data_IF_418497425992
#
_entry.id   IF_418497425992
#
_cell.length_a   1.000
_cell.length_b   1.000
_cell.length_c   1.000
_cell.angle_alpha   90.00
_cell.angle_beta   90.00
_cell.angle_gamma   90.00
#
_symmetry.space_group_name_H-M   'P 1'
#
loop_
_entity.id
_entity.type
_entity.pdbx_description
1 polymer ?
#
# COMPACT_ATOMS: atom_id res chain seq x y z
N UNK A 1 36.27 74.04 48.68
CA UNK A 1 36.22 72.73 47.21
C UNK A 1 35.21 72.84 46.58
N UNK A 2 35.12 74.06 45.83
CA UNK A 2 35.72 73.93 43.85
C UNK A 2 36.57 72.72 43.58
N UNK A 3 37.33 72.11 42.34
CA UNK A 3 36.33 72.63 41.18
C UNK A 3 35.89 71.92 39.80
N UNK A 4 35.05 72.28 39.05
CA UNK A 4 35.05 72.48 37.77
C UNK A 4 34.80 71.24 36.54
N UNK A 5 34.53 71.58 35.17
CA UNK A 5 33.87 72.25 34.89
C UNK A 5 33.49 71.39 33.44
N UNK A 6 32.20 71.77 32.67
CA UNK A 6 31.49 72.72 31.78
C UNK A 6 32.91 72.89 30.51
N UNK A 7 32.38 72.52 29.95
CA UNK A 7 31.14 73.16 28.57
C UNK A 7 31.70 72.87 27.30
N UNK A 8 30.73 72.64 26.57
CA UNK A 8 29.37 73.64 25.41
C UNK A 8 29.91 73.82 23.88
N UNK A 9 29.44 73.81 22.77
CA UNK A 9 28.94 74.54 21.83
C UNK A 9 29.46 73.32 20.53
N UNK A 10 28.66 73.43 19.35
CA UNK A 10 27.64 74.40 18.81
C UNK A 10 26.73 74.17 17.53
N UNK A 11 25.74 74.21 17.36
CA UNK A 11 25.07 74.49 15.86
C UNK A 11 25.67 75.31 14.75
N UNK A 12 25.41 74.68 13.47
CA UNK A 12 25.28 75.77 12.88
C UNK A 12 25.66 74.91 11.24
N UNK A 13 24.80 74.39 10.10
CA UNK A 13 23.79 74.73 9.32
C UNK A 13 24.36 75.37 7.99
N UNK A 14 24.23 75.10 6.90
CA UNK A 14 24.37 75.72 5.59
C UNK A 14 24.76 74.55 4.65
N UNK A 15 24.38 73.98 3.65
CA UNK A 15 23.93 74.22 2.42
C UNK A 15 25.51 74.10 1.14
N UNK A 16 25.20 73.29 0.16
CA UNK A 16 24.58 72.52 -0.57
C UNK A 16 24.93 71.79 -1.86
N UNK A 17 24.92 70.80 -2.70
CA UNK A 17 24.08 71.11 -3.91
C UNK A 17 24.35 69.63 -4.62
N UNK A 18 23.18 68.95 -4.93
CA UNK A 18 23.01 68.25 -6.13
C UNK A 18 24.03 67.39 -6.74
N UNK A 19 23.74 65.77 -6.99
CA UNK A 19 22.38 65.63 -8.11
C UNK A 19 21.82 64.05 -7.75
N UNK A 20 20.66 63.75 -8.21
CA UNK A 20 19.89 62.24 -8.41
C UNK A 20 20.83 61.39 -9.97
N UNK A 21 20.76 60.02 -9.29
CA UNK A 21 21.09 59.24 -10.20
C UNK A 21 19.86 57.86 -9.48
N UNK A 22 18.68 57.88 -9.89
CA UNK A 22 17.99 56.63 -9.71
C UNK A 22 18.80 55.38 -10.13
N UNK A 23 18.66 54.66 -9.37
CA UNK A 23 19.25 53.04 -10.25
C UNK A 23 18.49 52.04 -9.58
N UNK A 24 17.28 51.62 -10.55
CA UNK A 24 16.57 50.27 -9.88
C UNK A 24 17.42 48.99 -9.73
N UNK A 25 17.86 48.48 -9.13
CA UNK A 25 19.01 47.26 -8.85
C UNK A 25 17.79 45.99 -8.92
N UNK A 26 17.70 45.92 -10.06
CA UNK A 26 16.72 44.67 -10.13
C UNK A 26 17.71 43.24 -9.02
N UNK A 27 17.29 42.66 -8.42
CA UNK A 27 17.62 41.64 -7.63
C UNK A 27 17.53 40.58 -8.94
N UNK A 28 18.88 40.12 -9.48
CA UNK A 28 19.16 39.32 -9.85
C UNK A 28 19.42 37.89 -9.80
N UNK A 29 18.84 37.37 -8.50
CA UNK A 29 18.84 35.98 -8.10
C UNK A 29 19.71 35.09 -9.26
N UNK A 30 21.10 35.24 -9.37
CA UNK A 30 21.57 33.74 -9.61
C UNK A 30 21.54 33.18 -8.95
N UNK A 31 20.59 32.12 -9.39
CA UNK A 31 20.97 30.64 -8.90
C UNK A 31 22.22 30.22 -9.38
N UNK A 32 23.21 29.61 -8.59
CA UNK A 32 24.13 29.09 -8.77
C UNK A 32 23.86 27.91 -9.63
N UNK A 33 24.80 28.08 -10.53
CA UNK A 33 24.30 26.89 -11.82
C UNK A 33 24.30 25.41 -11.06
N UNK A 34 23.90 24.69 -11.07
CA UNK A 34 23.34 23.50 -9.99
C UNK A 34 25.16 22.25 -10.75
N UNK A 35 25.93 22.08 -9.46
CA UNK A 35 27.07 21.48 -9.77
C UNK A 35 26.78 20.30 -10.99
N UNK A 36 27.27 20.19 -12.06
CA UNK A 36 27.49 18.97 -12.80
C UNK A 36 27.18 17.88 -12.26
N UNK A 37 26.65 16.70 -12.63
CA UNK A 37 26.73 15.67 -11.80
C UNK A 37 27.50 14.92 -11.41
N UNK A 38 28.15 14.72 -10.05
CA UNK A 38 29.12 13.54 -10.26
C UNK A 38 29.03 12.59 -10.64
N UNK A 39 30.06 12.06 -12.00
CA UNK A 39 30.14 10.54 -12.10
C UNK A 39 29.37 9.50 -11.05
N UNK A 40 28.32 9.02 -11.58
CA UNK A 40 28.21 7.94 -10.53
C UNK A 40 27.19 8.61 -9.28
N UNK A 41 26.63 9.65 -9.18
CA UNK A 41 26.24 10.66 -8.18
C UNK A 41 24.36 11.30 -8.97
N UNK A 42 23.47 10.19 -9.60
CA UNK A 42 22.33 10.94 -10.28
C UNK A 42 21.29 10.07 -9.46
N UNK A 43 19.77 11.22 -9.70
CA UNK A 43 18.84 10.53 -9.22
C UNK A 43 18.45 9.45 -10.60
N UNK A 44 18.04 7.73 -9.67
CA UNK A 44 17.72 6.84 -10.59
C UNK A 44 16.35 7.17 -11.38
N UNK A 45 15.35 7.89 -10.92
CA UNK A 45 14.17 8.32 -11.67
C UNK A 45 14.62 9.69 -12.04
N UNK A 46 14.00 9.37 -13.62
CA UNK A 46 14.62 10.48 -14.87
C UNK A 46 13.09 11.29 -14.82
N UNK A 47 11.75 11.15 -13.66
CA UNK A 47 11.05 12.21 -13.83
C UNK A 47 10.01 11.95 -13.58
N UNK A 48 8.63 12.24 -12.65
CA UNK A 48 7.71 12.05 -12.34
C UNK A 48 6.24 11.64 -13.64
N UNK A 49 5.48 11.00 -13.43
CA UNK A 49 4.35 10.66 -14.11
C UNK A 49 3.52 11.61 -14.10
N UNK A 50 2.73 12.07 -14.38
CA UNK A 50 1.69 13.13 -14.60
C UNK A 50 0.41 12.39 -14.07
N UNK A 51 -0.43 12.75 -13.46
CA UNK A 51 -2.14 11.71 -13.21
C UNK A 51 -2.83 12.22 -14.08
N UNK A 52 -2.99 13.39 -14.52
CA UNK A 52 -3.76 13.83 -15.94
C UNK A 52 -3.09 13.45 -17.10
N UNK A 53 -2.38 12.91 -17.70
CA UNK A 53 -1.49 12.15 -18.73
C UNK A 53 -2.10 10.66 -18.42
N UNK A 54 -2.64 9.96 -17.61
CA UNK A 54 -2.54 8.77 -17.58
C UNK A 54 -4.46 8.83 -17.92
N UNK A 55 -4.93 10.02 -17.05
CA UNK A 55 -6.25 9.90 -17.36
C UNK A 55 -7.02 10.99 -18.64
N UNK A 56 -6.61 11.64 -19.35
CA UNK A 56 -6.94 12.35 -20.37
C UNK A 56 -6.71 11.33 -21.12
N UNK A 57 -5.39 9.99 -21.36
CA UNK A 57 -5.43 8.67 -22.70
C UNK A 57 -3.42 9.62 -23.17
N UNK A 58 -3.19 10.64 -22.50
CA UNK A 58 -2.00 11.09 -22.94
C UNK A 58 -1.26 9.48 -22.88
N UNK A 59 -0.89 9.29 -22.13
CA UNK A 59 -0.71 8.10 -21.99
C UNK A 59 -0.78 6.38 -22.27
N UNK A 60 -0.28 5.75 -23.37
CA UNK A 60 -0.44 4.48 -23.82
C UNK A 60 -0.50 3.29 -22.60
N UNK A 61 -1.30 2.37 -22.30
CA UNK A 61 -1.23 1.36 -21.99
C UNK A 61 -0.08 1.02 -21.36
N UNK A 62 0.81 0.62 -22.58
CA UNK A 62 2.27 -0.20 -22.61
C UNK A 62 3.24 0.93 -21.89
N UNK A 63 2.63 2.45 -21.95
CA UNK A 63 3.87 2.90 -21.63
C UNK A 63 3.34 3.41 -19.63
N UNK A 64 2.12 2.86 -19.60
CA UNK A 64 2.03 2.93 -18.25
C UNK A 64 2.83 1.55 -17.42
N UNK A 65 2.50 0.73 -18.05
CA UNK A 65 3.05 -0.43 -17.78
C UNK A 65 4.58 -0.39 -17.72
N UNK A 66 5.33 -0.13 -18.70
CA UNK A 66 6.65 -0.18 -18.61
C UNK A 66 7.19 1.49 -17.46
N UNK A 67 6.26 2.52 -17.65
CA UNK A 67 6.97 2.76 -16.51
C UNK A 67 6.71 2.21 -14.83
N UNK A 68 5.51 1.77 -14.90
CA UNK A 68 5.31 1.35 -13.49
C UNK A 68 6.76 -0.32 -13.16
N UNK A 69 6.45 -0.74 -14.23
CA UNK A 69 7.51 -2.10 -14.60
C UNK A 69 9.23 -0.96 -13.63
N UNK A 70 9.44 0.34 -14.59
CA UNK A 70 10.94 0.54 -14.35
C UNK A 70 10.63 1.35 -12.85
N UNK A 71 9.37 1.55 -12.35
CA UNK A 71 9.62 1.92 -10.89
C UNK A 71 9.46 1.03 -9.81
N UNK A 72 9.19 -0.46 -10.19
CA UNK A 72 9.22 -0.87 -9.54
C UNK A 72 10.64 -2.36 -9.01
N UNK A 73 11.67 -1.75 -10.43
CA UNK A 73 12.87 -2.14 -10.27
C UNK A 73 13.67 -1.02 -10.35
N UNK A 74 14.00 -0.10 -10.19
CA UNK A 74 14.23 1.15 -9.65
C UNK A 74 14.96 0.95 -8.28
N UNK A 75 16.58 0.67 -8.54
CA UNK A 75 17.27 0.82 -6.95
C UNK A 75 17.09 2.38 -6.72
N UNK A 76 16.52 2.87 -5.75
CA UNK A 76 16.11 4.23 -5.38
C UNK A 76 17.27 4.66 -4.38
N UNK A 77 18.01 5.85 -4.76
CA UNK A 77 18.98 6.77 -3.59
C UNK A 77 18.65 7.57 -3.14
N UNK A 78 19.68 8.79 -2.43
CA UNK A 78 19.03 9.87 -1.85
C UNK A 78 18.72 10.93 -2.82
N UNK A 79 19.06 11.17 -3.93
CA UNK A 79 18.84 11.74 -4.79
C UNK A 79 17.20 11.74 -5.45
N UNK A 80 17.01 10.44 -5.35
CA UNK A 80 15.20 10.07 -5.16
C UNK A 80 14.42 10.46 -4.50
N UNK A 81 14.93 10.77 -3.33
CA UNK A 81 14.34 10.56 -2.33
C UNK A 81 14.31 9.82 -1.15
N UNK A 82 15.19 8.87 -1.27
CA UNK A 82 15.47 7.22 -0.61
C UNK A 82 15.77 7.66 0.83
N UNK A 83 14.98 7.41 2.00
CA UNK A 83 15.92 6.75 3.25
C UNK A 83 15.01 7.61 4.76
N UNK A 84 13.91 8.60 4.36
CA UNK A 84 13.30 8.92 5.61
C UNK A 84 13.99 9.44 6.82
N UNK A 85 14.87 10.22 6.74
CA UNK A 85 16.31 10.24 7.90
C UNK A 85 15.13 11.05 8.97
N UNK A 86 13.92 11.70 8.70
CA UNK A 86 13.30 12.17 10.44
C UNK A 86 12.22 11.53 10.61
N UNK A 87 11.69 10.68 9.77
CA UNK A 87 10.60 9.97 10.36
C UNK A 87 10.29 8.25 10.58
N UNK A 88 9.09 7.73 10.77
CA UNK A 88 8.98 6.44 10.78
C UNK A 88 7.42 6.38 10.12
N UNK A 89 7.11 4.94 10.30
CA UNK A 89 5.89 4.50 9.62
C UNK A 89 5.18 5.47 8.84
N UNK A 90 4.13 5.14 8.46
CA UNK A 90 2.86 6.25 7.99
C UNK A 90 2.33 7.36 8.18
N UNK A 91 2.62 7.52 9.62
CA UNK A 91 1.91 8.56 10.43
C UNK A 91 2.61 10.27 10.54
N UNK A 92 1.62 10.78 10.40
CA UNK A 92 2.01 12.33 10.32
C UNK A 92 3.24 13.00 11.23
N UNK A 93 2.88 11.73 12.69
CA UNK A 93 3.48 12.71 13.47
C UNK A 93 4.31 11.71 14.09
N UNK A 94 5.05 10.87 13.53
CA UNK A 94 6.09 9.34 13.98
C UNK A 94 7.73 10.26 13.70
N UNK A 95 7.83 11.35 14.59
CA UNK A 95 9.50 11.71 13.95
C UNK A 95 10.59 10.90 15.15
N UNK A 96 11.79 10.81 14.50
CA UNK A 96 13.01 10.40 15.44
C UNK A 96 14.20 11.40 14.70
N UNK A 97 15.57 11.06 15.71
CA UNK A 97 16.60 12.00 15.39
C UNK A 97 17.09 11.76 13.46
N UNK A 98 17.33 12.25 12.77
CA UNK A 98 17.71 12.32 11.63
C UNK A 98 19.25 11.32 11.62
N UNK A 99 18.78 9.90 10.83
CA UNK A 99 19.74 9.18 10.28
C UNK A 99 20.01 9.17 8.67
N UNK A 100 21.32 9.49 8.50
CA UNK A 100 21.85 9.29 7.31
C UNK A 100 23.15 8.15 7.14
N UNK A 101 23.49 8.19 6.01
CA UNK A 101 24.92 6.98 5.97
C UNK A 101 25.61 7.15 6.53
N UNK A 102 26.40 6.44 7.14
CA UNK A 102 26.32 4.63 6.84
C UNK A 102 24.42 4.09 8.05
N UNK A 103 24.13 5.01 8.73
CA UNK A 103 23.04 4.62 9.82
C UNK A 103 21.59 5.00 8.84
N UNK A 104 21.41 4.72 8.25
CA UNK A 104 19.97 5.23 7.22
C UNK A 104 19.25 4.09 7.03
N UNK A 105 20.72 3.03 7.01
CA UNK A 105 19.11 1.52 7.00
C UNK A 105 19.41 0.85 8.15
N UNK A 106 17.87 -0.04 8.57
CA UNK A 106 17.56 -1.00 9.49
C UNK A 106 16.23 -2.34 9.05
N UNK A 107 17.19 -3.10 9.25
CA UNK A 107 16.07 -4.46 8.66
C UNK A 107 15.15 -4.78 9.71
N UNK A 108 14.97 -3.60 10.81
CA UNK A 108 13.66 -4.32 11.21
C UNK A 108 12.97 -3.22 11.28
N UNK A 109 13.29 -2.34 11.16
CA UNK A 109 12.23 -0.44 11.43
C UNK A 109 12.61 0.38 10.53
N UNK A 110 13.36 0.61 9.71
CA UNK A 110 13.97 1.82 8.69
C UNK A 110 13.74 1.28 7.41
N UNK A 111 14.26 1.99 6.67
CA UNK A 111 14.23 1.30 5.15
C UNK A 111 15.63 0.14 5.03
N UNK A 112 15.01 -0.70 4.53
CA UNK A 112 15.68 -2.19 4.40
C UNK A 112 15.97 -2.65 2.64
N UNK A 113 15.17 -1.81 2.00
CA UNK A 113 15.37 -2.17 0.82
C UNK A 113 15.72 -1.09 -0.24
N UNK A 114 15.92 -1.21 -2.00
CA UNK A 114 15.75 0.44 -2.57
C UNK A 114 15.07 0.02 -3.75
N UNK A 115 14.47 -1.36 -4.12
CA UNK A 115 13.67 -1.61 -4.84
C UNK A 115 12.59 -3.20 -4.75
N UNK A 116 11.86 -2.46 -4.82
CA UNK A 116 10.62 -3.77 -4.83
C UNK A 116 11.47 -5.10 -5.33
N UNK A 117 11.83 -5.29 -6.42
CA UNK A 117 12.23 -6.48 -7.01
C UNK A 117 12.99 -7.21 -6.01
N UNK A 118 13.59 -7.13 -5.64
CA UNK A 118 14.68 -7.47 -4.19
C UNK A 118 13.97 -8.12 -3.34
N UNK A 119 12.72 -8.10 -2.75
CA UNK A 119 11.94 -8.49 -1.90
C UNK A 119 10.92 -9.99 -2.85
N UNK A 120 10.43 -9.19 -4.31
CA UNK A 120 9.42 -9.52 -5.04
C UNK A 120 9.91 -10.08 -6.40
N UNK A 121 10.70 -10.74 -6.35
CA UNK A 121 11.33 -11.67 -7.53
C UNK A 121 11.85 -12.50 -7.81
N UNK A 122 11.29 -13.37 -7.30
CA UNK A 122 11.56 -15.14 -7.35
C UNK A 122 10.15 -15.52 -7.49
N UNK A 123 10.19 -16.12 -8.99
CA UNK A 123 11.08 -16.70 -9.69
C UNK A 123 11.62 -15.73 -10.50
N UNK A 124 10.53 -15.05 -10.72
CA UNK A 124 11.21 -13.53 -11.40
C UNK A 124 10.34 -12.37 -11.21
N UNK A 125 10.60 -11.75 -11.77
CA UNK A 125 9.71 -9.88 -11.40
C UNK A 125 8.24 -9.88 -11.05
N UNK A 126 7.90 -10.00 -9.57
CA UNK A 126 6.85 -10.26 -9.16
C UNK A 126 6.60 -11.33 -8.36
N UNK A 127 7.43 -11.95 -8.19
CA UNK A 127 7.25 -13.40 -7.76
C UNK A 127 7.50 -12.61 -5.84
N UNK A 128 7.46 -13.88 -4.58
CA UNK A 128 7.72 -13.47 -3.77
C UNK A 128 9.54 -13.50 -3.51
N UNK A 129 9.59 -13.63 -2.26
CA UNK A 129 10.90 -13.65 -1.29
C UNK A 129 11.42 -14.80 -0.40
N UNK A 130 12.62 -15.12 -0.28
CA UNK A 130 12.96 -16.00 0.44
C UNK A 130 13.08 -15.43 2.18
N UNK A 131 13.57 -16.39 3.03
CA UNK A 131 13.13 -16.03 4.35
C UNK A 131 14.41 -14.88 4.77
N UNK A 132 15.02 -14.62 3.90
CA UNK A 132 16.38 -13.12 4.18
C UNK A 132 15.15 -11.90 3.55
N UNK A 133 14.63 -11.97 3.11
CA UNK A 133 14.16 -10.91 2.55
C UNK A 133 12.03 -10.67 3.27
N UNK A 134 11.94 -11.54 4.60
CA UNK A 134 10.99 -11.45 5.43
C UNK A 134 10.61 -10.24 6.10
N UNK A 135 9.78 -9.27 6.01
CA UNK A 135 9.65 -7.81 6.56
C UNK A 135 8.77 -8.39 8.47
N UNK A 136 9.32 -7.25 9.07
CA UNK A 136 8.58 -6.81 10.32
C UNK A 136 7.72 -6.11 10.25
N UNK A 137 6.00 -6.68 10.50
CA UNK A 137 5.20 -5.80 10.02
C UNK A 137 5.06 -5.20 11.66
N UNK A 138 4.53 -3.83 11.29
CA UNK A 138 4.75 -3.25 12.61
C UNK A 138 6.10 -2.75 13.64
N UNK A 139 7.09 -3.21 13.09
CA UNK A 139 7.77 -2.76 13.70
C UNK A 139 8.55 -1.15 12.95
N UNK A 140 8.10 -1.02 12.10
CA UNK A 140 8.01 0.32 11.32
C UNK A 140 7.49 1.70 12.29
N UNK A 141 7.14 1.24 13.57
CA UNK A 141 6.43 2.50 14.30
C UNK A 141 7.14 2.76 15.02
N UNK A 142 8.82 1.78 15.21
CA UNK A 142 9.29 2.17 16.12
C UNK A 142 10.53 3.05 15.57
N UNK A 143 11.12 3.66 16.72
CA UNK A 143 12.37 5.00 15.78
C UNK A 143 13.46 4.17 14.91
N UNK A 144 14.01 3.67 15.90
CA UNK A 144 15.08 2.56 14.87
C UNK A 144 15.30 1.19 16.01
N UNK A 145 15.20 0.55 15.62
CA UNK A 145 15.26 -0.88 16.37
C UNK A 145 16.58 -1.40 16.88
N UNK A 146 17.59 -1.54 17.74
CA UNK A 146 18.47 -2.34 18.07
C UNK A 146 19.14 -3.45 19.06
N UNK A 147 17.74 -3.72 19.48
CA UNK A 147 18.01 -4.55 20.78
C UNK A 147 18.63 -4.39 22.01
N UNK A 148 19.15 -3.31 22.11
CA UNK A 148 19.89 -2.50 23.40
C UNK A 148 18.74 -1.91 24.63
N UNK A 149 17.46 -2.19 24.45
CA UNK A 149 16.44 -1.16 25.06
C UNK A 149 16.79 0.39 25.50
N UNK A 150 17.20 1.17 24.12
CA UNK A 150 17.32 2.64 24.14
C UNK A 150 16.50 3.27 23.48
N UNK A 151 16.90 4.47 23.42
CA UNK A 151 15.51 5.30 22.60
C UNK A 151 14.79 4.66 21.32
N UNK A 152 15.52 3.70 20.69
CA UNK A 152 15.41 2.93 19.46
C UNK A 152 14.16 1.83 19.06
N UNK A 153 14.51 1.58 20.52
CA UNK A 153 13.62 0.26 21.06
C UNK A 153 12.37 0.58 21.91
N UNK A 154 12.26 1.99 22.16
CA UNK A 154 10.97 2.56 23.00
C UNK A 154 11.42 2.70 24.32
N UNK A 155 12.97 2.23 24.76
CA UNK A 155 13.08 1.95 26.00
C UNK A 155 12.67 0.77 26.64
N UNK A 156 12.09 -0.60 25.96
CA UNK A 156 11.76 -1.66 25.67
C UNK A 156 12.46 -2.73 25.50
N UNK A 157 12.48 -4.08 25.92
CA UNK A 157 13.13 -5.54 26.13
C UNK A 157 12.81 -5.94 24.66
N UNK A 158 12.91 -6.33 23.33
CA UNK A 158 12.47 -6.51 21.80
C UNK A 158 13.53 -8.17 22.10
N UNK A 159 12.63 -8.71 21.15
CA UNK A 159 13.05 -9.52 20.12
C UNK A 159 12.77 -9.90 18.72
N UNK A 160 13.32 -10.08 18.15
CA UNK A 160 12.67 -10.50 16.39
C UNK A 160 11.44 -10.73 16.50
N UNK A 161 10.96 -11.68 17.70
CA UNK A 161 9.41 -12.51 17.94
C UNK A 161 8.08 -11.16 18.55
N UNK A 162 8.93 -10.33 19.42
CA UNK A 162 8.16 -9.49 19.94
C UNK A 162 8.26 -8.03 19.36
N UNK A 163 8.87 -7.63 18.49
CA UNK A 163 9.20 -6.16 17.41
C UNK A 163 8.53 -6.25 16.75
N UNK A 164 7.64 -7.29 15.97
CA UNK A 164 6.90 -6.81 15.04
C UNK A 164 6.43 -8.36 14.07
N UNK A 165 5.28 -8.56 13.56
CA UNK A 165 4.95 -10.12 12.76
C UNK A 165 6.01 -9.78 11.58
N UNK A 166 6.92 -10.32 11.99
CA UNK A 166 7.69 -11.41 11.05
C UNK A 166 6.72 -12.54 9.80
N UNK A 167 7.33 -11.46 8.56
CA UNK A 167 6.61 -12.29 7.79
C UNK A 167 7.07 -12.21 6.18
N UNK A 168 6.95 -13.59 5.38
CA UNK A 168 7.58 -13.50 3.64
C UNK A 168 7.12 -12.60 2.64
N UNK A 169 7.67 -12.10 2.20
CA UNK A 169 7.32 -11.05 0.98
C UNK A 169 6.58 -11.91 -0.10
N UNK A 170 4.99 -12.30 -0.31
CA UNK A 170 4.74 -12.30 -0.92
C UNK A 170 4.60 -12.54 -2.60
N UNK A 171 4.43 -13.11 -3.05
CA UNK A 171 3.91 -12.81 -4.68
C UNK A 171 2.99 -11.97 -4.91
N UNK A 172 3.33 -11.21 -6.32
CA UNK A 172 1.80 -10.50 -6.38
C UNK A 172 0.94 -10.84 -8.30
N UNK A 173 1.43 -11.79 -8.56
CA UNK A 173 1.03 -12.50 -9.95
C UNK A 173 -0.41 -12.79 -9.51
N UNK A 174 -1.41 -12.10 -10.34
CA UNK A 174 -2.80 -11.94 -10.43
C UNK A 174 -3.41 -11.46 -9.37
N UNK A 175 -2.57 -10.48 -8.83
CA UNK A 175 -2.92 -9.55 -7.74
C UNK A 175 -4.69 -8.40 -8.19
N UNK A 176 -4.53 -8.30 -9.42
CA UNK A 176 -5.59 -7.54 -10.14
C UNK A 176 -6.58 -8.16 -9.69
N UNK A 177 -6.50 -9.73 -10.19
CA UNK A 177 -7.84 -10.06 -9.76
C UNK A 177 -8.29 -10.55 -8.34
N UNK A 178 -7.62 -10.62 -7.65
CA UNK A 178 -7.41 -10.67 -5.86
C UNK A 178 -8.54 -9.25 -5.58
N UNK A 179 -7.83 -7.94 -5.92
CA UNK A 179 -8.80 -7.04 -5.79
C UNK A 179 -10.14 -7.11 -6.57
N UNK A 180 -9.92 -6.92 -7.77
CA UNK A 180 -11.20 -7.06 -8.54
C UNK A 180 -12.35 -7.70 -7.68
N UNK A 181 -12.00 -8.92 -7.31
CA UNK A 181 -13.02 -10.16 -6.52
C UNK A 181 -13.36 -9.42 -4.80
N UNK A 182 -12.35 -8.68 -4.14
CA UNK A 182 -12.68 -7.96 -2.66
C UNK A 182 -13.86 -7.24 -2.91
N UNK A 183 -13.40 -6.31 -4.18
CA UNK A 183 -14.35 -5.02 -4.81
C UNK A 183 -16.00 -5.30 -4.83
N UNK A 184 -15.85 -6.43 -5.69
CA UNK A 184 -17.29 -7.07 -5.89
C UNK A 184 -17.94 -7.41 -5.28
N UNK A 185 -17.26 -8.25 -3.74
CA UNK A 185 -18.06 -8.50 -2.64
C UNK A 185 -17.95 -7.73 -1.76
N UNK A 186 -17.50 -6.62 -1.63
CA UNK A 186 -17.74 -5.28 -0.96
C UNK A 186 -18.44 -4.47 -1.79
N UNK A 187 -19.08 -4.41 -2.82
CA UNK A 187 -20.13 -3.90 -3.35
C UNK A 187 -21.47 -4.83 -2.76
N UNK A 188 -21.32 -5.95 -3.11
CA UNK A 188 -22.31 -7.28 -2.97
C UNK A 188 -22.41 -6.68 -0.87
N UNK A 189 -21.65 -6.78 -0.54
CA UNK A 189 -21.82 -6.32 1.13
C UNK A 189 -22.87 -5.02 1.63
N UNK A 190 -22.57 -3.81 0.82
CA UNK A 190 -22.90 -2.82 0.89
C UNK A 190 -24.28 -2.88 0.51
N UNK A 191 -24.81 -3.69 -0.64
CA UNK A 191 -26.13 -3.57 -1.15
C UNK A 191 -26.98 -4.18 -0.03
N UNK A 192 -26.69 -5.03 0.48
CA UNK A 192 -27.39 -5.56 1.45
C UNK A 192 -27.40 -4.86 2.99
N UNK A 193 -26.06 -4.12 3.14
CA UNK A 193 -26.52 -3.43 4.23
C UNK A 193 -27.75 -2.18 3.78
N UNK A 194 -27.45 -1.76 2.29
CA UNK A 194 -28.34 -0.36 2.26
C UNK A 194 -29.74 -1.32 1.49
N UNK A 195 -29.72 -2.21 1.58
CA UNK A 195 -31.24 -3.21 1.24
C UNK A 195 -31.82 -3.68 3.02
N UNK A 196 -31.48 -3.90 4.20
CA UNK A 196 -31.50 -3.98 5.29
C UNK A 196 -32.04 -2.86 5.77
N UNK A 197 -31.61 -0.99 5.55
CA UNK A 197 -31.47 -0.14 6.07
C UNK A 197 -33.02 0.54 5.17
N UNK A 198 -33.30 0.35 4.30
CA UNK A 198 -34.48 0.37 3.38
C UNK A 198 -35.11 -0.12 4.15
N UNK A 199 -35.32 -1.17 3.99
CA UNK A 199 -36.25 -2.46 4.53
C UNK A 199 -36.91 -2.10 6.34
N UNK A 200 -35.57 -1.69 7.07
CA UNK A 200 -35.97 -1.04 8.34
C UNK A 200 -36.97 0.26 8.20
N UNK A 201 -36.30 1.27 7.28
CA UNK A 201 -37.49 2.38 7.81
C UNK A 201 -38.72 2.33 7.00
N UNK A 202 -38.76 1.43 5.76
CA UNK A 202 -40.26 0.99 5.52
C UNK A 202 -41.12 0.11 6.08
N UNK A 203 -40.54 -0.89 6.66
CA UNK A 203 -41.38 -1.15 7.72
C UNK A 203 -41.35 -0.54 9.35
N UNK A 204 -40.44 0.65 9.63
CA UNK A 204 -40.74 0.82 10.77
C UNK A 204 -40.16 -0.01 12.42
N UNK A 205 -39.44 -1.20 11.75
CA UNK A 205 -39.04 -2.30 12.76
C UNK A 205 -37.39 -2.57 12.33
N UNK A 206 -36.45 -2.92 13.49
CA UNK A 206 -34.85 -3.58 12.97
C UNK A 206 -35.03 -4.80 11.94
N UNK A 207 -34.47 -5.00 10.94
CA UNK A 207 -34.59 -5.54 9.98
C UNK A 207 -33.16 -6.73 9.97
N UNK A 208 -32.69 -7.68 10.34
CA UNK A 208 -31.72 -8.23 9.83
C UNK A 208 -31.92 -9.35 8.46
N UNK A 209 -30.32 -8.96 8.10
CA UNK A 209 -30.05 -9.78 6.74
C UNK A 209 -28.91 -10.27 7.28
N UNK A 210 -28.86 -11.79 6.06
CA UNK A 210 -27.65 -12.60 5.89
C UNK A 210 -26.68 -12.03 5.84
N UNK A 211 -25.19 -11.66 5.75
CA UNK A 211 -24.02 -11.11 4.71
C UNK A 211 -23.51 -12.23 3.61
N UNK A 212 -24.30 -11.88 2.48
CA UNK A 212 -23.16 -12.90 2.14
C UNK A 212 -22.73 -12.48 0.49
N UNK A 213 -21.76 -13.01 0.05
CA UNK A 213 -20.83 -12.42 -1.36
C UNK A 213 -20.35 -13.16 -2.01
N UNK A 214 -20.34 -14.07 -3.01
CA UNK A 214 -19.86 -14.91 -3.96
C UNK A 214 -19.91 -16.54 -3.31
N UNK A 215 -20.78 -16.44 -2.89
CA UNK A 215 -21.05 -17.67 -1.76
C UNK A 215 -20.34 -17.87 -0.77
N UNK A 216 -19.66 -17.14 0.30
CA UNK A 216 -18.94 -16.37 1.20
C UNK A 216 -20.29 -16.12 2.14
N UNK A 217 -20.02 -16.35 3.76
CA UNK A 217 -21.10 -16.19 4.49
C UNK A 217 -20.20 -15.34 5.40
N UNK A 218 -20.80 -13.78 5.91
CA UNK A 218 -19.61 -12.95 6.90
C UNK A 218 -21.08 -12.60 7.83
N UNK A 219 -21.66 -13.66 7.65
CA UNK A 219 -22.70 -13.26 9.76
C UNK A 219 -24.13 -12.67 9.25
N UNK A 220 -24.56 -11.74 9.89
CA UNK A 220 -25.89 -11.01 10.02
C UNK A 220 -25.38 -9.41 9.98
N UNK A 221 -26.21 -8.57 9.70
CA UNK A 221 -26.20 -7.43 9.62
C UNK A 221 -27.71 -6.85 10.26
N UNK A 222 -28.22 -6.25 11.31
CA UNK A 222 -29.16 -5.23 11.72
C UNK A 222 -29.16 -4.12 11.31
N UNK A 223 -30.22 -3.92 10.75
CA UNK A 223 -30.32 -2.38 10.35
C UNK A 223 -31.68 -1.92 11.27
N UNK A 224 -31.86 -0.37 11.56
CA UNK A 224 -33.03 -0.24 12.73
C UNK A 224 -33.37 0.99 12.00
N UNK A 225 -34.57 1.09 12.23
CA UNK A 225 -35.28 2.22 11.36
C UNK A 225 -34.58 3.69 11.56
N UNK A 226 -34.05 4.44 12.44
CA UNK A 226 -33.31 4.98 12.50
C UNK A 226 -32.16 5.29 11.62
N UNK A 227 -31.57 4.22 10.91
CA UNK A 227 -30.47 4.09 10.21
C UNK A 227 -29.60 3.74 10.53
N UNK A 228 -29.43 3.16 11.86
CA UNK A 228 -28.48 2.73 13.24
C UNK A 228 -28.12 1.38 12.26
N UNK A 229 -26.54 1.10 12.18
CA UNK A 229 -26.06 -0.44 12.40
C UNK A 229 -25.85 -1.50 13.23
N UNK A 230 -26.43 -2.33 13.51
CA UNK A 230 -25.83 -3.17 14.46
C UNK A 230 -24.85 -4.38 13.43
N UNK A 231 -23.64 -4.79 13.92
CA UNK A 231 -22.49 -5.37 13.65
C UNK A 231 -21.92 -6.43 13.82
N UNK A 232 -22.94 -7.00 15.14
CA UNK A 232 -21.95 -7.69 16.20
C UNK A 232 -22.42 -8.45 16.11
N UNK A 233 -22.84 -9.46 14.90
CA UNK A 233 -22.51 -10.84 14.20
C UNK A 233 -22.59 -10.47 13.08
N UNK A 234 -21.37 -9.59 12.78
CA UNK A 234 -21.00 -9.88 11.44
C UNK A 234 -19.30 -10.53 11.64
N UNK A 235 -18.83 -11.20 10.69
CA UNK A 235 -17.75 -12.10 11.13
C UNK A 235 -16.94 -12.11 9.68
N UNK A 236 -15.41 -11.68 10.47
CA UNK A 236 -14.56 -11.92 9.46
C UNK A 236 -14.06 -10.98 8.25
N UNK A 237 -14.83 -9.98 8.52
CA UNK A 237 -14.54 -8.75 8.18
C UNK A 237 -14.71 -7.11 9.26
N UNK A 238 -14.88 -6.00 8.61
CA UNK A 238 -14.52 -5.07 9.32
C UNK A 238 -16.42 -4.53 9.78
N UNK A 239 -16.62 -3.70 10.40
CA UNK A 239 -17.93 -3.29 10.90
C UNK A 239 -18.25 -2.37 9.52
N UNK A 240 -17.16 -1.91 8.11
CA UNK A 240 -17.52 -1.23 7.17
C UNK A 240 -17.66 -2.25 5.94
N UNK A 241 -17.76 -3.32 6.54
CA UNK A 241 -17.68 -4.10 5.47
C UNK A 241 -17.04 -4.22 3.92
N UNK A 242 -15.55 -3.68 4.15
CA UNK A 242 -14.73 -3.55 2.85
C UNK A 242 -14.52 -4.93 2.85
N UNK A 243 -13.90 -5.34 1.82
CA UNK A 243 -13.16 -6.82 1.64
C UNK A 243 -11.82 -6.52 1.89
N UNK A 244 -10.90 -6.75 2.93
CA UNK A 244 -9.49 -6.49 2.42
C UNK A 244 -8.77 -7.90 2.12
N UNK A 245 -8.35 -7.82 0.79
CA UNK A 245 -7.86 -9.06 0.47
C UNK A 245 -6.18 -9.29 0.66
N UNK A 246 -5.47 -8.28 1.02
CA UNK A 246 -4.12 -8.07 1.40
C UNK A 246 -3.82 -7.80 2.98
N UNK A 247 -2.48 -8.70 2.70
CA UNK A 247 -1.64 -9.10 4.08
C UNK A 247 -2.71 -10.09 4.87
N UNK A 248 -1.42 -10.64 5.61
CA UNK A 248 -2.06 -12.36 6.51
C UNK A 248 -3.52 -11.62 7.15
N UNK A 249 -3.34 -10.25 7.65
CA UNK A 249 -4.55 -10.13 8.95
C UNK A 249 -5.78 -9.56 7.84
N UNK A 250 -5.73 -9.27 6.37
CA UNK A 250 -6.66 -8.70 5.88
C UNK A 250 -7.20 -7.17 6.13
N UNK A 251 -6.19 -6.72 6.40
CA UNK A 251 -5.68 -5.42 6.71
C UNK A 251 -5.64 -4.00 5.97
N UNK A 252 -5.42 -4.50 4.18
CA UNK A 252 -4.88 -3.76 3.37
C UNK A 252 -6.26 -3.76 2.03
N UNK A 253 -6.98 -2.90 1.64
CA UNK A 253 -7.70 -2.51 0.91
C UNK A 253 -7.94 -3.14 -0.88
N UNK A 254 -6.70 -2.30 -0.65
CA UNK A 254 -6.27 -2.09 -2.29
C UNK A 254 -4.54 -2.12 -2.29
N UNK A 255 -4.25 -2.38 -3.47
CA UNK A 255 -2.67 -2.37 -4.25
C UNK A 255 -1.90 -0.41 -4.07
N UNK A 256 -3.05 -0.03 -4.59
CA UNK A 256 -2.52 1.65 -3.64
C UNK A 256 -2.18 1.57 -2.59
N UNK A 257 -2.76 1.29 -1.19
CA UNK A 257 -3.14 1.48 -0.41
C UNK A 257 -1.78 0.64 0.47
N UNK A 258 -1.46 -0.67 -0.11
CA UNK A 258 -0.17 -1.81 -0.40
C UNK A 258 1.07 -0.68 -0.64
N UNK A 259 0.92 0.06 -1.73
CA UNK A 259 2.29 0.19 -2.42
C UNK A 259 2.43 1.64 -1.47
N UNK A 260 2.04 2.68 -1.56
CA UNK A 260 2.55 3.73 -0.87
C UNK A 260 2.58 3.69 0.77
N UNK A 261 2.50 2.34 1.29
CA UNK A 261 2.60 2.17 2.91
C UNK A 261 4.01 1.56 2.38
N UNK A 262 4.64 0.58 1.42
CA UNK A 262 5.70 0.10 1.08
C UNK A 262 6.67 0.77 0.48
N UNK A 263 6.46 1.69 0.04
CA UNK A 263 7.25 2.82 -0.63
C UNK A 263 8.07 3.58 0.35
N UNK A 264 7.17 3.69 1.72
CA UNK A 264 8.07 4.56 2.32
C UNK A 264 8.54 3.49 3.63
N UNK A 265 7.74 2.37 4.35
CA UNK A 265 8.74 1.42 4.93
C UNK A 265 9.85 1.18 4.52
N UNK A 266 9.82 0.88 3.23
CA UNK A 266 11.17 -0.28 2.77
C UNK A 266 12.10 0.63 2.30
N UNK A 267 11.82 1.18 1.40
CA UNK A 267 12.29 2.26 0.94
C UNK A 267 12.55 3.67 1.49
N UNK A 268 12.04 4.41 2.21
CA UNK A 268 11.91 5.47 2.99
C UNK A 268 11.56 6.32 1.66
N UNK A 269 10.32 6.12 0.41
CA UNK A 269 10.42 6.72 -0.60
C UNK A 269 8.65 7.09 -0.41
N UNK A 270 8.47 8.85 -0.74
CA UNK A 270 6.79 9.53 0.31
C UNK A 270 6.23 9.80 -1.20
N UNK A 271 5.07 8.93 -0.99
CA UNK A 271 3.92 9.85 -1.92
C UNK A 271 3.31 10.78 -1.14
N UNK A 272 3.14 11.53 -2.14
CA UNK A 272 2.74 13.44 -2.22
C UNK A 272 1.23 13.18 -1.86
N UNK A 273 0.70 11.98 -2.06
CA UNK A 273 -1.01 11.90 -1.96
C UNK A 273 -1.13 11.45 -0.29
N UNK A 274 -0.16 11.16 0.54
CA UNK A 274 -0.16 10.56 1.89
C UNK A 274 0.50 12.10 2.59
N UNK A 275 1.60 12.34 2.28
CA UNK A 275 2.54 13.55 2.97
C UNK A 275 2.32 14.84 2.60
N UNK A 276 1.41 15.08 1.48
CA UNK A 276 1.21 16.27 1.35
C UNK A 276 1.87 16.81 -0.03
N UNK A 277 1.80 17.55 -1.04
CA UNK A 277 2.04 18.21 -2.46
C UNK A 277 3.24 19.48 -1.92
N UNK A 278 4.18 19.60 -2.06
CA UNK A 278 5.71 20.29 -1.90
C UNK A 278 5.93 19.93 -0.37
N UNK A 279 6.09 19.17 0.02
CA UNK A 279 5.95 18.67 1.37
C UNK A 279 7.61 17.84 1.39
N UNK A 280 8.35 18.55 2.26
CA UNK A 280 9.50 17.50 2.28
C UNK A 280 9.47 16.92 3.71
N UNK A 281 8.52 15.98 4.48
CA UNK A 281 8.49 15.58 5.62
C UNK A 281 9.01 14.67 6.37
N UNK A 282 10.09 14.01 5.92
CA UNK A 282 11.30 13.47 6.60
C UNK A 282 12.76 14.36 6.54
N UNK A 283 12.49 15.48 5.44
CA UNK A 283 13.61 16.61 5.87
C UNK A 283 15.07 15.75 5.39
N UNK A 284 14.61 14.99 4.33
CA UNK A 284 15.83 14.45 3.67
C UNK A 284 16.31 15.75 2.42
N UNK A 285 15.21 16.98 2.03
CA UNK A 285 15.65 17.82 0.94
C UNK A 285 15.06 17.84 0.13
N UNK A 286 14.37 16.74 -0.27
CA UNK A 286 13.44 16.32 -1.47
C UNK A 286 12.13 16.56 -1.25
N UNK A 287 11.13 16.99 -2.04
CA UNK A 287 9.52 17.15 -1.53
C UNK A 287 8.94 16.42 -3.28
N UNK A 288 8.07 15.45 -3.03
CA UNK A 288 7.22 15.43 -4.30
C UNK A 288 7.94 14.01 -4.57
N UNK A 289 8.46 13.12 -3.90
CA UNK A 289 9.55 12.05 -4.39
C UNK A 289 8.73 11.38 -5.20
N UNK A 290 7.52 10.84 -5.06
CA UNK A 290 6.36 9.96 -5.75
C UNK A 290 5.30 10.72 -5.97
N UNK A 291 4.74 10.93 -7.45
CA UNK A 291 3.65 11.54 -7.32
C UNK A 291 2.33 10.63 -7.89
N UNK A 292 1.26 10.84 -7.01
CA UNK A 292 0.26 10.22 -8.06
C UNK A 292 -0.19 9.14 -8.86
N UNK A 293 0.64 10.18 -10.01
CA UNK A 293 0.70 9.31 -11.78
C UNK A 293 1.84 8.04 -11.35
N UNK A 294 2.70 8.33 -10.58
CA UNK A 294 3.96 7.24 -10.39
C UNK A 294 3.82 5.94 -9.62
N UNK A 295 2.22 6.39 -8.56
CA UNK A 295 1.60 5.40 -7.80
C UNK A 295 0.60 4.70 -8.69
N UNK A 296 0.08 5.32 -9.44
CA UNK A 296 -0.99 4.86 -10.76
C UNK A 296 -0.48 3.66 -11.60
N UNK A 297 0.56 4.48 -11.92
CA UNK A 297 1.61 3.33 -12.98
C UNK A 297 2.18 1.83 -12.32
N UNK A 298 2.59 2.11 -11.40
CA UNK A 298 3.09 1.15 -10.42
C UNK A 298 1.90 -0.36 -9.79
N UNK A 299 0.63 0.91 -9.75
CA UNK A 299 -0.34 -0.19 -9.62
C UNK A 299 -0.90 -0.86 -10.60
N UNK A 300 -1.09 -0.37 -11.55
CA UNK A 300 -1.66 -0.65 -12.88
C UNK A 300 -0.33 -1.95 -13.17
N UNK A 301 1.10 -2.00 -13.15
CA UNK A 301 1.87 -2.72 -13.30
C UNK A 301 1.64 -4.04 -12.40
N UNK A 302 1.31 -3.88 -11.46
CA UNK A 302 1.22 -4.87 -10.49
C UNK A 302 -0.50 -5.62 -10.66
N UNK A 303 -1.11 -4.62 -11.15
CA UNK A 303 -2.51 -5.47 -11.22
C UNK A 303 -2.74 -6.32 -12.74
N UNK A 304 -1.92 -5.86 -13.67
CA UNK A 304 -1.65 -6.77 -14.91
C UNK A 304 -0.38 -7.76 -14.76
N UNK A 305 0.08 -8.33 -13.93
CA UNK A 305 0.93 -9.21 -13.95
C UNK A 305 -0.16 -10.60 -13.78
N UNK A 306 0.46 -11.25 -14.36
CA UNK A 306 -0.40 -12.50 -15.31
C UNK A 306 -1.06 -13.57 -13.61
N UNK A 307 -1.98 -14.32 -13.96
CA UNK A 307 -2.19 -15.00 -13.06
C UNK A 307 -1.03 -16.40 -12.95
N UNK A 308 -0.98 -16.85 -11.97
CA UNK A 308 -0.10 -18.10 -11.59
C UNK A 308 -0.67 -19.28 -12.57
N UNK A 309 -0.02 -20.61 -13.11
CA UNK A 309 -0.75 -20.81 -14.22
C UNK A 309 -0.62 -22.06 -12.93
N UNK A 310 -1.76 -23.12 -13.47
CA UNK A 310 -1.87 -24.27 -12.89
C UNK A 310 -0.93 -25.49 -13.44
N UNK A 311 0.12 -26.31 -12.94
CA UNK A 311 0.61 -27.49 -13.77
C UNK A 311 0.54 -28.73 -12.95
N UNK A 312 0.07 -29.98 -14.22
CA UNK A 312 -0.29 -30.88 -13.69
C UNK A 312 0.69 -31.67 -13.88
N UNK A 313 1.16 -32.70 -13.32
CA UNK A 313 2.94 -33.99 -13.48
C UNK A 313 1.98 -34.56 -14.79
N UNK A 314 3.21 -34.49 -15.49
CA UNK A 314 3.04 -35.34 -16.79
C UNK A 314 2.88 -36.73 -16.52
N UNK A 315 3.93 -37.20 -15.15
CA UNK A 315 4.25 -38.93 -15.02
C UNK A 315 2.34 -39.44 -14.57
N UNK A 316 1.45 -40.25 -14.57
CA UNK A 316 0.21 -40.47 -15.04
C UNK A 316 -0.13 -40.78 -13.34
N UNK A 317 0.84 -41.50 -12.41
CA UNK A 317 0.66 -42.09 -11.19
C UNK A 317 1.01 -40.51 -10.33
N UNK A 318 1.48 -39.48 -10.82
CA UNK A 318 1.70 -38.66 -9.89
C UNK A 318 0.41 -37.07 -10.17
N UNK A 319 0.01 -37.44 -11.49
CA UNK A 319 -1.25 -37.02 -12.01
C UNK A 319 -2.26 -37.33 -11.05
N UNK A 320 -1.97 -38.59 -11.00
CA UNK A 320 -3.85 -39.43 -10.62
C UNK A 320 -3.40 -39.21 -8.66
N UNK A 321 -2.49 -38.78 -8.47
CA UNK A 321 -1.89 -38.36 -6.88
C UNK A 321 -2.38 -37.20 -6.45
N UNK A 322 -2.26 -36.02 -7.91
CA UNK A 322 -2.44 -34.87 -7.36
C UNK A 322 -4.26 -34.73 -7.50
N UNK A 323 -4.84 -35.19 -8.44
CA UNK A 323 -5.91 -35.47 -8.20
C UNK A 323 -6.68 -35.97 -7.33
N UNK A 324 -6.37 -36.64 -6.68
CA UNK A 324 -6.72 -38.08 -5.58
C UNK A 324 -6.42 -36.78 -4.35
N UNK A 325 -5.64 -35.87 -4.12
CA UNK A 325 -5.14 -34.94 -3.38
C UNK A 325 -6.22 -33.51 -3.38
N UNK A 326 -6.72 -33.19 -4.56
CA UNK A 326 -7.85 -32.27 -4.61
C UNK A 326 -9.32 -32.36 -4.23
N UNK A 327 -9.50 -34.06 -4.49
CA UNK A 327 -10.71 -34.60 -3.95
C UNK A 327 -10.63 -34.79 -2.33
N UNK A 328 -9.66 -35.32 -1.91
CA UNK A 328 -9.04 -35.59 -0.36
C UNK A 328 -9.05 -34.11 0.06
N UNK A 329 -8.52 -32.71 -0.36
CA UNK A 329 -8.94 -31.80 0.33
C UNK A 329 -10.38 -30.95 0.77
N UNK A 330 -11.42 -31.55 -0.17
CA UNK A 330 -12.53 -30.88 -0.47
C UNK A 330 -13.39 -31.97 0.30
N UNK A 331 -12.91 -33.08 0.53
CA UNK A 331 -13.55 -34.18 1.44
C UNK A 331 -13.18 -33.95 3.16
N UNK A 332 -12.12 -33.64 3.36
CA UNK A 332 -11.71 -33.32 4.64
C UNK A 332 -12.26 -31.86 4.88
N UNK A 333 -13.01 -31.31 4.25
CA UNK A 333 -13.52 -29.37 4.28
C UNK A 333 -12.51 -28.63 4.72
N UNK A 334 -11.09 -29.02 4.03
CA UNK A 334 -10.26 -27.42 3.73
C UNK A 334 -11.04 -26.76 3.05
N UNK A 335 -11.58 -27.16 1.98
CA UNK A 335 -12.18 -26.31 0.72
C UNK A 335 -13.41 -25.38 1.59
N UNK A 336 -13.90 -25.09 3.17
CA UNK A 336 -15.07 -24.35 3.63
C UNK A 336 -14.12 -22.98 3.93
N UNK A 337 -13.29 -22.94 4.04
CA UNK A 337 -12.30 -21.72 4.08
C UNK A 337 -11.40 -21.37 2.67
N UNK A 338 -10.85 -22.49 2.22
CA UNK A 338 -9.93 -22.68 1.26
C UNK A 338 -10.95 -22.72 -0.28
N UNK A 339 -11.64 -21.83 -0.38
CA UNK A 339 -12.72 -21.66 -1.48
C UNK A 339 -11.95 -21.86 -2.94
N UNK A 340 -11.61 -22.81 -3.86
CA UNK A 340 -11.21 -23.22 -5.11
C UNK A 340 -11.38 -22.14 -5.60
N UNK A 341 -12.49 -21.37 -6.19
CA UNK A 341 -12.16 -21.07 -7.29
C UNK A 341 -13.76 -19.90 -7.26
N UNK A 342 -13.60 -18.01 -7.21
CA UNK A 342 -14.52 -17.48 -7.00
C UNK A 342 -14.82 -17.10 -8.36
N UNK A 343 -16.14 -16.64 -8.39
CA UNK A 343 -16.42 -15.77 -9.79
C UNK A 343 -16.09 -14.21 -10.09
N UNK A 344 -15.41 -13.97 -11.04
CA UNK A 344 -15.30 -12.48 -11.06
C UNK A 344 -16.15 -11.95 -12.24
N UNK A 345 -17.38 -11.64 -12.16
CA UNK A 345 -18.16 -10.66 -13.01
C UNK A 345 -17.55 -9.72 -14.49
N UNK A 346 -16.77 -8.61 -13.69
CA UNK A 346 -15.73 -7.56 -14.40
C UNK A 346 -14.50 -7.81 -14.58
N UNK A 347 -13.50 -8.49 -15.08
CA UNK A 347 -12.28 -8.22 -15.22
C UNK A 347 -11.69 -6.69 -15.82
N UNK A 348 -12.44 -5.96 -15.53
CA UNK A 348 -12.19 -4.48 -15.76
C UNK A 348 -11.57 -4.23 -14.50
N UNK A 349 -9.99 -3.57 -14.43
CA UNK A 349 -9.42 -2.85 -13.48
C UNK A 349 -9.21 -1.63 -13.80
N UNK A 350 -10.36 -0.73 -12.40
CA UNK A 350 -10.06 0.73 -12.21
C UNK A 350 -9.11 1.37 -11.24
N UNK A 351 -8.53 2.60 -11.87
CA UNK A 351 -7.61 2.77 -10.88
C UNK A 351 -7.81 4.36 -10.62
N UNK A 352 -8.20 5.08 -9.33
CA UNK A 352 -8.42 4.70 -8.02
C UNK A 352 -9.47 3.34 -7.24
N UNK A 353 -9.01 2.52 -6.90
CA UNK A 353 -9.80 1.71 -5.97
C UNK A 353 -11.16 2.34 -5.45
N UNK A 354 -12.15 2.11 -6.04
CA UNK A 354 -13.75 3.10 -5.14
C UNK A 354 -13.82 2.98 -3.80
N UNK A 355 -13.02 2.10 -3.36
CA UNK A 355 -12.99 2.18 -1.62
C UNK A 355 -11.57 2.05 -1.05
N UNK A 356 -10.28 3.08 -1.78
CA UNK A 356 -9.58 3.56 -1.07
C UNK A 356 -9.88 4.24 0.34
N UNK A 357 -8.75 3.68 1.55
CA UNK A 357 -8.60 4.55 2.69
C UNK A 357 -8.45 6.59 2.31
N UNK A 358 -8.75 7.59 3.04
CA UNK A 358 -7.98 8.11 3.37
C UNK A 358 -6.50 8.33 3.41
N UNK A 359 -6.00 9.71 2.69
CA UNK A 359 -4.63 9.60 2.42
C UNK A 359 -3.97 9.11 0.98
N UNK A 360 -5.13 8.09 0.22
CA UNK A 360 -4.80 7.62 -0.78
C UNK A 360 -5.48 8.38 -1.73
N UNK A 361 -5.22 8.29 -3.31
CA UNK A 361 -6.08 9.06 -4.44
C UNK A 361 -7.78 8.13 -4.60
N UNK A 362 -8.70 9.00 -4.10
CA UNK A 362 -9.89 9.02 -4.42
C UNK A 362 -10.79 9.26 -5.66
N UNK A 363 -11.74 8.36 -5.51
CA UNK A 363 -12.18 8.52 -7.15
C UNK A 363 -12.67 9.89 -7.62
N UNK A 364 -12.80 10.71 -6.87
CA UNK A 364 -13.78 11.83 -6.69
C UNK A 364 -12.56 12.89 -6.85
N UNK A 365 -11.38 12.69 -6.49
CA UNK A 365 -10.63 13.61 -6.98
C UNK A 365 -9.55 13.19 -8.20
N UNK A 366 -10.15 12.36 -8.84
CA UNK A 366 -9.75 12.18 -10.72
C UNK A 366 -10.69 12.62 -11.06
N UNK A 367 -10.62 13.19 -12.83
CA UNK A 367 -11.33 13.57 -13.83
C UNK A 367 -11.77 12.20 -14.43
N UNK A 368 -11.55 11.55 -14.74
CA UNK A 368 -12.03 10.15 -14.72
C UNK A 368 -11.23 8.59 -14.46
N UNK A 369 -11.69 8.04 -13.48
CA UNK A 369 -11.03 6.84 -13.47
C UNK A 369 -10.37 6.10 -14.56
N UNK A 370 -9.21 5.58 -14.57
CA UNK A 370 -8.65 5.01 -15.57
C UNK A 370 -8.70 2.99 -15.48
N UNK A 371 -9.40 2.83 -16.67
CA UNK A 371 -9.39 1.66 -16.62
C UNK A 371 -8.90 0.77 -17.76
N UNK A 372 -8.74 -0.57 -17.34
CA UNK A 372 -7.88 -1.59 -17.90
C UNK A 372 -8.32 -3.08 -17.84
N UNK A 373 -8.60 -3.70 -19.33
CA UNK A 373 -9.25 -5.08 -19.26
C UNK A 373 -7.71 -5.62 -18.55
N UNK A 374 -8.00 -7.01 -17.56
CA UNK A 374 -7.10 -8.01 -16.83
C UNK A 374 -6.91 -8.65 -18.09
N UNK A 375 -5.97 -9.22 -18.39
CA UNK A 375 -4.99 -10.15 -19.40
C UNK A 375 -6.44 -11.27 -19.35
N UNK A 376 -7.46 -11.39 -19.91
CA UNK A 376 -8.55 -12.04 -19.88
C UNK A 376 -8.44 -13.24 -20.70
N UNK A 377 -7.83 -14.96 -19.93
CA UNK A 377 -8.81 -15.60 -20.02
C UNK A 377 -8.34 -16.82 -21.12
N UNK A 378 -7.38 -16.35 -22.23
CA UNK A 378 -6.93 -17.05 -23.24
C UNK A 378 -5.81 -18.25 -22.75
N UNK A 379 -5.61 -19.18 -23.74
CA UNK A 379 -4.59 -20.54 -23.34
C UNK A 379 -3.27 -19.99 -22.77
N UNK A 380 -3.43 -18.62 -22.79
CA UNK A 380 -2.23 -17.61 -22.20
C UNK A 380 -2.02 -18.17 -20.34
N UNK A 381 -3.23 -17.82 -20.26
CA UNK A 381 -3.72 -17.27 -18.95
C UNK A 381 -4.11 -18.45 -18.02
N UNK A 382 -4.90 -19.56 -19.10
CA UNK A 382 -5.73 -20.53 -18.36
C UNK A 382 -6.43 -20.78 -17.43
N UNK A 383 -7.16 -19.37 -17.60
CA UNK A 383 -8.95 -19.28 -16.64
C UNK A 383 -9.70 -19.67 -17.01
N UNK A 384 -10.34 -20.24 -16.86
CA UNK A 384 -12.03 -20.84 -17.43
C UNK A 384 -13.09 -19.99 -16.68
N UNK A 385 -13.98 -19.94 -18.19
CA UNK A 385 -14.93 -19.28 -18.23
C UNK A 385 -16.03 -20.02 -17.16
N UNK A 386 -17.00 -19.28 -16.23
CA UNK A 386 -17.81 -19.63 -15.49
C UNK A 386 -19.46 -19.34 -16.33
N UNK A 387 -20.47 -19.52 -15.42
CA UNK A 387 -21.74 -18.91 -15.77
C UNK A 387 -22.11 -17.53 -15.86
N UNK A 388 -22.75 -16.96 -16.72
CA UNK A 388 -22.98 -16.06 -16.86
C UNK A 388 -22.13 -14.63 -17.50
N UNK A 389 -21.08 -15.66 -18.39
CA UNK A 389 -19.93 -14.36 -19.27
C UNK A 389 -18.85 -14.15 -17.73
N UNK A 390 -18.89 -14.66 -16.37
CA UNK A 390 -17.64 -14.82 -15.26
C UNK A 390 -16.74 -15.31 -15.99
N UNK A 391 -15.65 -14.83 -15.09
CA UNK A 391 -14.12 -15.52 -15.21
C UNK A 391 -14.48 -16.14 -13.85
N UNK A 392 -13.94 -17.77 -13.66
CA UNK A 392 -13.88 -18.65 -12.54
C UNK A 392 -11.99 -18.47 -12.06
N UNK A 393 -11.90 -17.65 -10.91
CA UNK A 393 -10.13 -17.16 -10.64
C UNK A 393 -9.87 -18.14 -9.60
N UNK A 394 -9.51 -19.11 -9.70
CA UNK A 394 -8.69 -20.12 -8.75
C UNK A 394 -8.00 -19.69 -7.65
N UNK A 395 -8.71 -18.91 -6.92
CA UNK A 395 -8.04 -18.23 -5.41
C UNK A 395 -8.00 -19.29 -4.37
N UNK A 396 -8.39 -20.05 -3.56
CA UNK A 396 -8.24 -20.98 -2.89
C UNK A 396 -8.42 -20.39 -1.53
N UNK A 397 -9.07 -19.10 -1.17
CA UNK A 397 -9.31 -18.43 -0.21
C UNK A 397 -10.74 -18.24 -0.17
N UNK A 398 -11.80 -18.30 0.83
CA UNK A 398 -12.99 -17.16 0.73
C UNK A 398 -12.72 -15.52 1.14
N UNK A 399 -11.44 -14.87 1.45
CA UNK A 399 -10.98 -13.86 1.27
C UNK A 399 -11.91 -13.17 3.30
N UNK A 400 -11.83 -14.24 3.97
CA UNK A 400 -12.19 -14.08 5.37
C UNK A 400 -11.56 -14.16 6.37
N UNK A 401 -11.67 -13.16 7.83
CA UNK A 401 -10.90 -13.41 8.75
C UNK A 401 -11.51 -14.30 9.74
N UNK A 402 -10.91 -15.30 10.24
CA UNK A 402 -11.29 -16.68 10.86
C UNK A 402 -10.73 -16.82 11.95
N UNK A 403 -10.84 -16.77 13.46
CA UNK A 403 -10.26 -16.91 14.34
C UNK A 403 -9.70 -18.67 14.72
N UNK A 404 -8.72 -18.89 14.63
CA UNK A 404 -7.39 -19.98 14.35
C UNK A 404 -7.27 -20.37 15.89
N UNK A 405 -8.01 -19.60 17.04
CA UNK A 405 -7.56 -20.17 18.37
C UNK A 405 -6.21 -20.02 18.75
N UNK A 406 -5.90 -20.43 20.28
CA UNK A 406 -5.02 -20.19 20.59
C UNK A 406 -3.36 -20.93 20.97
N UNK A 407 -3.99 -22.10 20.01
CA UNK A 407 -3.00 -23.33 19.50
C UNK A 407 -2.17 -22.30 18.13
N UNK A 408 -3.02 -21.46 17.46
CA UNK A 408 -2.60 -21.12 16.41
C UNK A 408 -1.99 -19.39 16.49
N UNK A 409 -2.08 -18.80 17.72
CA UNK A 409 -2.08 -17.45 17.98
C UNK A 409 -0.46 -17.51 18.30
N UNK A 410 -0.29 -17.65 16.80
CA UNK A 410 1.65 -17.24 17.08
C UNK A 410 2.09 -15.72 17.08
N UNK A 411 1.66 -14.60 17.17
CA UNK A 411 1.51 -13.23 17.08
C UNK A 411 1.61 -12.43 18.57
N UNK A 412 2.36 -11.90 18.30
CA UNK A 412 2.62 -10.56 19.67
C UNK A 412 1.72 -9.34 19.61
N UNK A 413 1.88 -9.09 18.98
CA UNK A 413 0.73 -7.29 18.07
C UNK A 413 -0.11 -8.10 17.31
N UNK A 414 -0.87 -7.08 17.86
CA UNK A 414 -3.13 -6.71 16.61
C UNK A 414 -2.40 -5.87 15.68
N UNK A 415 -2.96 -6.16 14.78
CA UNK A 415 -2.67 -5.56 13.37
C UNK A 415 -4.00 -4.79 12.89
N UNK A 416 -3.80 -3.26 13.49
CA UNK A 416 -5.08 -2.34 12.80
C UNK A 416 -6.52 -3.11 13.22
N UNK A 417 -6.28 -3.15 14.89
CA UNK A 417 -6.99 -4.16 15.55
C UNK A 417 -7.58 -5.43 15.46
N UNK A 418 -7.30 -6.01 14.59
CA UNK A 418 -7.58 -7.08 14.00
C UNK A 418 -6.65 -8.18 15.54
N UNK A 419 -7.23 -9.02 16.00
CA UNK A 419 -6.94 -9.74 16.85
C UNK A 419 -5.56 -10.40 16.53
N UNK A 420 -5.08 -10.92 17.15
CA UNK A 420 -2.99 -11.93 17.20
C UNK A 420 -4.12 -13.27 16.65
N UNK A 421 -5.27 -13.86 17.22
CA UNK A 421 -5.52 -14.96 16.57
C UNK A 421 -6.19 -15.47 15.61
N UNK A 422 -6.69 -14.20 15.02
CA UNK A 422 -7.54 -14.15 14.07
C UNK A 422 -6.72 -13.86 12.47
N UNK A 423 -7.12 -14.64 11.18
CA UNK A 423 -6.36 -14.77 10.16
C UNK A 423 -6.91 -14.95 8.74
N UNK A 424 -6.83 -13.84 8.05
CA UNK A 424 -7.51 -14.07 6.38
C UNK A 424 -7.35 -15.35 6.02
N UNK A 425 -7.90 -15.59 5.38
CA UNK A 425 -7.87 -17.57 4.78
C UNK A 425 -6.32 -16.75 4.05
N UNK A 426 -5.70 -18.26 3.81
CA UNK A 426 -4.34 -17.86 2.83
C UNK A 426 -4.75 -18.34 1.96
N UNK A 427 -4.57 -17.22 0.63
CA UNK A 427 -4.88 -17.63 -0.22
C UNK A 427 -3.64 -18.90 -0.90
N UNK A 428 -4.11 -20.08 -1.40
CA UNK A 428 -3.09 -20.56 -2.39
C UNK A 428 -2.78 -20.35 -3.69
N UNK A 429 -2.94 -19.89 -4.38
CA UNK A 429 -2.57 -18.53 -5.41
C UNK A 429 -1.23 -18.86 -5.38
N UNK A 430 -0.54 -19.55 -6.27
CA UNK A 430 0.56 -19.09 -6.14
C UNK A 430 1.53 -19.53 -5.37
N UNK A 431 1.16 -20.46 -4.45
CA UNK A 431 1.51 -20.78 -3.20
C UNK A 431 2.85 -21.64 -3.66
N UNK A 432 2.79 -22.44 -4.64
CA UNK A 432 3.58 -23.44 -5.37
C UNK A 432 4.85 -23.15 -6.34
N UNK A 433 4.63 -21.41 -6.38
CA UNK A 433 6.36 -20.77 -6.89
C UNK A 433 6.98 -19.91 -5.74
N UNK A 434 6.51 -19.83 -4.42
CA UNK A 434 6.66 -19.38 -3.24
C UNK A 434 8.41 -19.74 -2.61
N UNK A 435 9.09 -19.15 -2.33
CA UNK A 435 10.36 -19.72 -2.09
C UNK A 435 10.45 -20.55 -0.34
#
# INVERSE_FOLDING_TARGET
MNPLSATRKSLAFILAILAWATLAACHNTTAEPSSAPRIGDTATLDGHTSQDDIESGSLTLDQIVERGEHLFTTSFNTLDGAGRPETTDVSPDNFRPARTFPDNFNRISGPDANACSSCHGVPRLGGGGDNATNVFVLADGFHFVNFDGGEGDDFQAHTLRTVGNERTSLGLFGSGYIELLAREMTEDMHAIRDEARKQARDSGAPVSLPLTAKGVEFGTITASPDGSLDTSRVEGVDPDLVIRPFMQKGTIVSLREFAVKAMNQHFGMQASERFGDAVDHDADGMADELSRGDISTLVIFQAMLPPPGRVMPDHPEARAAAQRGEALFSALECSTCHIPELPLNNPVFTEPNPFNPAGKLQVFEVANAYSVPLPDGGEATGLRSGPDDTIMVPVFTDLKRHSMGDILNNETREEEMVPTDQWLTRKLWGFANEP
#
